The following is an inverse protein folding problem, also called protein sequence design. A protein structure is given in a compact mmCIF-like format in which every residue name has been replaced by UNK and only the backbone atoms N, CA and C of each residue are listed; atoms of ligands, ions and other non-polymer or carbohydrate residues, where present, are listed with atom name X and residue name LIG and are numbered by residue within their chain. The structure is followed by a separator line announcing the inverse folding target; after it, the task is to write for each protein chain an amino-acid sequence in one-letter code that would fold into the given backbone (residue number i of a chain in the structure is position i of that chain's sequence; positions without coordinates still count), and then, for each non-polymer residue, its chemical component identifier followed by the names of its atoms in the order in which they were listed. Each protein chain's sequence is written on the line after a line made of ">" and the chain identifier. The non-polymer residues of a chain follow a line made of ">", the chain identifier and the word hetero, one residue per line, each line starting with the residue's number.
data_IF_973742035876
#
_entry.id   IF_973742035876
#
_cell.length_a   1.000
_cell.length_b   1.000
_cell.length_c   1.000
_cell.angle_alpha   90.00
_cell.angle_beta   90.00
_cell.angle_gamma   90.00
#
_symmetry.space_group_name_H-M   'P 1'
#
loop_
_entity.id
_entity.type
_entity.pdbx_description
1 polymer ?
#
# COMPACT_ATOMS: atom_id res chain seq x y z
N UNK A 1 1.07 13.23 -2.88
CA UNK A 1 0.79 12.27 -4.03
C UNK A 1 1.70 12.74 -4.82
N UNK A 2 2.49 11.57 -5.81
CA UNK A 2 3.04 11.62 -6.60
C UNK A 2 2.82 12.73 -8.20
N UNK A 3 2.85 13.23 -8.58
CA UNK A 3 2.56 14.07 -10.22
C UNK A 3 2.19 12.96 -11.18
N UNK A 4 2.44 11.98 -11.13
CA UNK A 4 2.29 11.22 -11.97
C UNK A 4 1.45 9.33 -11.30
N UNK A 5 0.53 9.46 -11.35
CA UNK A 5 -0.72 8.45 -10.19
C UNK A 5 -0.35 6.85 -10.60
N UNK A 6 0.33 5.72 -10.36
CA UNK A 6 0.39 4.78 -10.39
C UNK A 6 -0.91 3.82 -10.03
N UNK A 7 -1.67 3.25 -11.25
CA UNK A 7 -2.79 2.64 -11.49
C UNK A 7 -2.50 1.09 -11.43
N UNK A 8 -1.48 0.32 -11.50
CA UNK A 8 -0.99 -0.90 -11.68
C UNK A 8 -0.65 -1.10 -10.14
N UNK A 9 -1.16 -2.25 -9.76
CA UNK A 9 -0.70 -2.99 -8.05
C UNK A 9 0.27 -3.62 -8.23
N UNK A 10 0.42 -4.00 -9.32
CA UNK A 10 1.82 -5.04 -9.46
C UNK A 10 2.52 -5.46 -10.95
N UNK A 11 3.59 -4.75 -11.19
CA UNK A 11 4.20 -4.92 -12.43
C UNK A 11 4.56 -6.30 -13.35
N UNK A 12 3.08 -6.23 -14.29
CA UNK A 12 3.27 -7.34 -14.50
C UNK A 12 3.27 -6.98 -16.69
N UNK A 13 4.69 -7.25 -17.14
CA UNK A 13 5.24 -7.01 -18.30
C UNK A 13 4.94 -8.00 -18.81
N UNK A 14 5.30 -7.47 -20.63
CA UNK A 14 5.45 -8.66 -21.42
C UNK A 14 6.73 -9.55 -21.38
N UNK A 15 7.12 -9.22 -21.07
CA UNK A 15 8.98 -9.67 -20.69
C UNK A 15 8.46 -10.82 -19.54
N UNK A 16 7.66 -10.31 -18.76
CA UNK A 16 7.12 -11.44 -17.16
C UNK A 16 6.30 -12.46 -17.86
N UNK A 17 5.50 -11.92 -18.26
CA UNK A 17 4.15 -12.97 -19.15
C UNK A 17 4.82 -13.55 -20.34
N UNK A 18 6.06 -13.44 -21.15
CA UNK A 18 6.82 -14.15 -22.20
C UNK A 18 7.55 -15.54 -21.36
N UNK A 19 7.71 -15.10 -19.82
CA UNK A 19 9.27 -15.82 -19.37
C UNK A 19 7.70 -17.46 -18.67
N UNK A 20 7.09 -16.82 -18.74
CA UNK A 20 5.86 -17.94 -18.42
C UNK A 20 5.11 -19.19 -19.45
N UNK A 21 6.08 -18.46 -20.34
CA UNK A 21 5.44 -19.53 -21.69
C UNK A 21 6.10 -20.92 -21.95
N UNK A 22 5.11 -21.61 -22.44
CA UNK A 22 4.01 -21.63 -22.92
C UNK A 22 2.34 -21.66 -22.00
N UNK A 23 2.65 -21.97 -20.38
CA UNK A 23 1.64 -21.85 -19.52
C UNK A 23 0.84 -20.43 -19.61
N UNK A 24 1.95 -19.59 -19.13
CA UNK A 24 1.54 -18.37 -19.78
C UNK A 24 1.21 -18.05 -18.01
N UNK A 25 0.24 -17.23 -17.12
CA UNK A 25 0.32 -16.48 -16.09
C UNK A 25 -0.97 -17.13 -15.11
N UNK A 26 -1.95 -18.21 -15.66
CA UNK A 26 -2.64 -18.90 -14.94
C UNK A 26 -1.95 -19.81 -14.13
N UNK A 27 -0.80 -20.50 -14.45
CA UNK A 27 -0.23 -21.58 -13.79
C UNK A 27 -0.01 -20.98 -12.54
N UNK A 28 1.37 -21.53 -12.21
CA UNK A 28 1.99 -21.12 -11.11
C UNK A 28 2.02 -19.93 -10.49
N UNK A 29 1.76 -18.76 -11.28
CA UNK A 29 1.72 -17.86 -11.02
C UNK A 29 0.78 -17.22 -10.11
N UNK A 30 -0.69 -17.25 -11.02
CA UNK A 30 -1.85 -17.44 -10.13
C UNK A 30 -2.09 -18.15 -8.82
N UNK A 31 -1.50 -19.51 -9.20
CA UNK A 31 -1.69 -20.62 -8.18
C UNK A 31 -1.61 -19.94 -6.73
N UNK A 32 0.10 -19.72 -6.83
CA UNK A 32 0.91 -18.98 -5.61
C UNK A 32 0.33 -17.65 -4.88
N UNK A 33 0.11 -16.76 -5.77
CA UNK A 33 -1.08 -15.46 -5.45
C UNK A 33 -2.30 -15.29 -5.32
N UNK A 34 -3.31 -16.42 -5.18
CA UNK A 34 -4.41 -17.04 -4.45
C UNK A 34 -3.72 -17.52 -2.99
N UNK A 35 -2.52 -18.73 -3.32
CA UNK A 35 -2.44 -19.27 -1.90
C UNK A 35 -1.52 -17.98 -0.85
N UNK A 36 -0.90 -17.27 -1.45
CA UNK A 36 -0.20 -16.04 0.15
C UNK A 36 -1.85 -15.23 -0.20
N UNK A 37 -2.35 -14.67 -0.84
CA UNK A 37 -3.72 -13.78 -0.82
C UNK A 37 -4.22 -14.63 0.44
N UNK A 38 -4.97 -15.97 0.37
CA UNK A 38 -5.58 -16.54 1.36
C UNK A 38 -4.66 -16.86 2.91
N UNK A 39 -3.54 -16.98 2.78
CA UNK A 39 -2.94 -16.86 3.70
C UNK A 39 -2.60 -15.63 4.40
N UNK A 40 -2.88 -14.55 3.75
CA UNK A 40 -3.10 -12.99 4.69
C UNK A 40 -4.37 -12.72 4.98
N UNK A 41 -5.15 -13.53 4.39
CA UNK A 41 -6.25 -13.01 4.77
C UNK A 41 -6.52 -14.20 6.28
N UNK A 42 -6.20 -15.14 6.27
CA UNK A 42 -6.36 -15.94 7.60
C UNK A 42 -5.76 -15.42 8.91
N UNK A 43 -5.09 -14.81 8.71
CA UNK A 43 -4.57 -13.66 9.77
C UNK A 43 -4.51 -12.40 9.68
N UNK A 44 -5.64 -11.59 9.02
CA UNK A 44 -5.62 -10.17 8.32
C UNK A 44 -5.62 -9.48 10.04
N UNK A 45 -5.80 -9.89 10.94
CA UNK A 45 -5.88 -8.90 12.34
C UNK A 45 -4.48 -8.69 12.50
N UNK A 46 -3.59 -10.04 12.61
CA UNK A 46 -2.24 -9.96 13.10
C UNK A 46 -1.60 -8.86 12.14
N UNK A 47 -1.70 -9.07 10.63
CA UNK A 47 -1.47 -7.97 9.55
C UNK A 47 -1.34 -6.62 9.78
N UNK A 48 -3.04 -6.78 10.17
CA UNK A 48 -3.12 -4.93 10.38
C UNK A 48 -2.81 -4.77 11.40
N UNK A 49 -2.60 -5.19 12.28
CA UNK A 49 -1.90 -4.00 13.79
C UNK A 49 -0.88 -4.19 13.74
N UNK A 50 0.08 -5.43 12.89
CA UNK A 50 1.03 -4.56 12.34
C UNK A 50 1.90 -3.45 11.81
N UNK A 51 0.61 -3.59 10.35
CA UNK A 51 0.77 -2.06 9.82
C UNK A 51 0.89 -0.72 10.41
N UNK A 52 -0.43 -0.93 11.95
CA UNK A 52 -1.16 -0.03 12.59
C UNK A 52 0.00 0.82 13.29
N UNK A 53 0.55 -0.32 13.85
CA UNK A 53 2.36 0.22 14.32
C UNK A 53 2.76 0.26 13.67
N UNK A 54 3.38 0.09 12.65
CA UNK A 54 4.71 0.35 11.32
C UNK A 54 4.01 1.59 10.70
N UNK A 55 3.20 2.26 10.73
CA UNK A 55 2.54 3.34 9.78
C UNK A 55 2.28 4.96 11.02
N UNK A 56 2.34 3.92 12.24
CA UNK A 56 2.36 5.14 13.42
C UNK A 56 4.13 5.23 13.83
N UNK A 57 4.53 4.40 13.93
CA UNK A 57 6.34 4.80 14.17
C UNK A 57 7.08 6.05 13.16
N UNK A 58 7.38 6.23 13.56
CA UNK A 58 8.34 7.73 13.22
C UNK A 58 9.70 7.03 12.37
N UNK A 59 9.76 5.91 12.80
CA UNK A 59 11.45 5.15 12.24
C UNK A 59 10.99 5.43 10.52
N UNK A 60 10.05 5.44 9.86
CA UNK A 60 9.85 5.88 8.52
C UNK A 60 9.66 7.55 8.64
N UNK A 61 11.45 7.33 7.68
CA UNK A 61 12.05 8.90 7.34
C UNK A 61 11.01 10.03 6.36
N UNK A 62 9.50 9.73 6.34
CA UNK A 62 9.04 10.06 5.07
C UNK A 62 8.42 11.58 6.12
N UNK A 63 8.54 11.74 7.10
CA UNK A 63 8.62 13.36 7.90
C UNK A 63 10.05 14.07 7.51
N UNK A 64 10.81 13.42 7.27
CA UNK A 64 12.00 13.95 7.17
C UNK A 64 12.47 14.52 5.68
N UNK A 65 11.85 13.40 4.87
CA UNK A 65 11.61 14.23 3.14
C UNK A 65 10.33 15.23 3.05
N UNK A 66 9.63 15.63 3.84
CA UNK A 66 8.45 16.30 3.17
C UNK A 66 8.93 17.65 4.74
N UNK A 67 10.03 17.38 5.22
CA UNK A 67 10.35 18.95 5.57
C UNK A 67 11.52 19.52 5.07
N UNK A 68 12.16 18.57 4.19
CA UNK A 68 13.30 18.95 3.23
C UNK A 68 12.98 19.63 1.93
N UNK A 69 11.42 19.37 1.98
CA UNK A 69 10.63 19.85 0.71
C UNK A 69 9.97 21.64 1.09
N UNK A 70 9.93 21.85 2.19
CA UNK A 70 9.89 23.20 2.67
C UNK A 70 10.28 23.83 3.88
N UNK A 71 11.33 24.31 3.48
CA UNK A 71 11.75 25.45 4.07
C UNK A 71 10.80 26.61 4.22
N UNK A 72 9.73 26.53 4.35
CA UNK A 72 8.98 27.42 4.39
C UNK A 72 7.53 26.84 5.28
N UNK A 73 7.41 27.40 6.43
CA UNK A 73 6.69 27.24 7.88
C UNK A 73 7.10 26.88 8.81
N UNK A 74 7.91 27.87 9.74
CA UNK A 74 8.22 27.67 11.02
C UNK A 74 7.23 28.25 11.45
N UNK A 75 5.82 27.36 11.66
CA UNK A 75 4.24 27.55 12.70
C UNK A 75 3.81 26.50 12.95
N UNK A 76 4.08 25.05 12.19
CA UNK A 76 2.75 23.93 12.19
C UNK A 76 3.03 22.76 12.79
N UNK A 77 3.61 22.66 13.78
CA UNK A 77 4.01 21.72 14.88
C UNK A 77 2.43 20.91 14.96
N UNK A 78 1.58 21.40 15.77
CA UNK A 78 0.18 20.79 15.70
C UNK A 78 -0.61 20.38 14.83
N UNK A 79 -0.35 21.07 13.78
CA UNK A 79 -1.00 20.92 12.23
C UNK A 79 -0.35 19.35 11.62
N UNK A 80 1.07 19.13 11.56
CA UNK A 80 1.70 17.90 11.45
C UNK A 80 1.21 16.59 12.21
N UNK A 81 1.12 16.43 13.35
CA UNK A 81 0.93 15.05 13.96
C UNK A 81 -0.93 15.21 13.78
N UNK A 82 -1.85 15.91 13.40
CA UNK A 82 -3.05 15.63 12.87
C UNK A 82 -3.11 15.14 11.27
N UNK A 83 -2.45 15.18 10.43
CA UNK A 83 -2.06 14.69 9.30
C UNK A 83 -1.79 13.68 9.23
N UNK A 84 -0.85 13.03 10.06
CA UNK A 84 -0.20 12.07 10.57
C UNK A 84 -1.14 10.83 10.83
N UNK A 85 -1.76 11.06 11.09
CA UNK A 85 -3.08 10.63 12.24
C UNK A 85 -4.41 10.37 11.23
N UNK A 86 -4.48 11.02 10.39
CA UNK A 86 -5.78 11.22 9.07
C UNK A 86 -4.97 9.70 8.06
N UNK A 87 -3.45 10.20 7.43
CA UNK A 87 -2.84 9.82 6.91
C UNK A 87 -3.16 8.05 7.33
N UNK A 88 -2.60 7.63 8.55
CA UNK A 88 -2.39 6.27 8.99
C UNK A 88 -3.67 5.73 8.58
N UNK A 89 -4.99 6.25 9.46
CA UNK A 89 -5.89 5.66 9.33
C UNK A 89 -6.28 5.27 7.70
N UNK A 90 -6.30 6.23 6.80
CA UNK A 90 -6.68 6.17 5.50
C UNK A 90 -5.76 4.17 5.20
N UNK A 91 -4.36 4.93 5.03
CA UNK A 91 -3.70 3.63 4.94
C UNK A 91 -4.15 2.27 5.14
N UNK A 92 -4.53 2.10 6.67
CA UNK A 92 -5.14 0.85 7.23
C UNK A 92 -6.07 0.46 6.89
N UNK A 93 -7.27 1.49 6.35
CA UNK A 93 -8.43 1.49 5.93
C UNK A 93 -8.27 0.77 4.33
N UNK A 94 -7.68 1.40 3.75
CA UNK A 94 -7.31 0.67 2.24
C UNK A 94 -6.69 -0.52 2.00
N UNK A 95 -5.94 -1.40 3.35
CA UNK A 95 -5.57 -2.17 3.66
C UNK A 95 -6.59 -3.48 4.27
N UNK A 96 -7.19 -2.86 4.87
CA UNK A 96 -8.54 -3.51 5.69
C UNK A 96 -9.39 -3.90 3.94
N UNK A 97 -9.73 -3.18 3.68
CA UNK A 97 -10.63 -3.37 2.09
C UNK A 97 -9.75 -4.28 1.09
N UNK A 98 -8.98 -4.11 1.17
CA UNK A 98 -8.00 -5.03 0.08
C UNK A 98 -8.02 -6.58 0.75
N UNK A 99 -8.01 -6.60 2.02
CA UNK A 99 -7.71 -8.14 3.14
C UNK A 99 -9.36 -8.76 2.81
N UNK A 100 -10.24 -8.11 2.71
CA UNK A 100 -11.66 -8.27 2.46
C UNK A 100 -12.34 -8.35 1.64
N UNK A 101 -11.11 -8.44 0.56
CA UNK A 101 -11.55 -8.88 -1.33
C UNK A 101 -12.49 -8.09 -1.72
N UNK A 102 -12.36 -6.40 -1.28
CA UNK A 102 -12.65 -5.72 -2.26
C UNK A 102 -12.47 -5.65 -4.01
N UNK A 103 -13.28 -5.39 -4.66
CA UNK A 103 -12.25 -5.10 -6.07
C UNK A 103 -11.05 -3.76 -5.52
N UNK A 104 -9.82 -4.73 -6.50
CA UNK A 104 -8.82 -3.70 -6.26
C UNK A 104 -8.80 -2.09 -7.18
N UNK A 105 -9.29 -2.39 -7.88
CA UNK A 105 -9.73 -1.16 -9.35
C UNK A 105 -10.62 0.06 -8.19
N UNK A 106 -11.42 -0.40 -7.35
CA UNK A 106 -12.24 0.57 -6.18
C UNK A 106 -11.77 1.09 -5.33
N UNK A 107 -9.90 0.08 -5.14
CA UNK A 107 -9.80 0.71 -3.83
C UNK A 107 -7.99 1.59 -4.59
N UNK A 108 -8.10 1.83 -5.62
CA UNK A 108 -6.68 2.35 -6.41
C UNK A 108 -7.56 3.92 -6.90
N UNK A 109 -8.89 4.04 -7.33
CA UNK A 109 -9.74 5.43 -7.63
C UNK A 109 -9.82 6.42 -6.44
N UNK A 110 -9.60 5.84 -5.25
CA UNK A 110 -9.37 6.35 -3.83
C UNK A 110 -8.70 6.97 -3.52
N UNK A 111 -7.11 6.74 -3.63
CA UNK A 111 -5.74 7.35 -2.90
C UNK A 111 -5.09 8.08 -4.16
#
# INVERSE_FOLDING_TARGET
>A
HLPEPELIPIRLTRQLTQLMSPIGTSGLFRATMIHTMNALRENSDLLLSTMDVFIKEPLMEWMEHALKTSKQVAQNETNILRSDDTYAKDRIKSARLKLNGINPAVIIGYE
#
